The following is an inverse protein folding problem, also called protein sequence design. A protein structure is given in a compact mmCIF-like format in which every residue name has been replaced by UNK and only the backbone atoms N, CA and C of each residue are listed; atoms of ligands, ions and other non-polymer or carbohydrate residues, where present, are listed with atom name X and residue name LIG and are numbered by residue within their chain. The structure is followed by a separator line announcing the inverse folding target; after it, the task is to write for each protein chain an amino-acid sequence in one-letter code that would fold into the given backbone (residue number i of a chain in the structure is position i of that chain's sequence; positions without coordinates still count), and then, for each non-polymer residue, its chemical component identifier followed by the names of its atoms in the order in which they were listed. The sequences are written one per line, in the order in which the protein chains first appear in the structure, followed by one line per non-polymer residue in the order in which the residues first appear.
data_IF_273815718407
#
_entry.id   IF_273815718407
#
_cell.length_a   1.000
_cell.length_b   1.000
_cell.length_c   1.000
_cell.angle_alpha   90.00
_cell.angle_beta   90.00
_cell.angle_gamma   90.00
#
_symmetry.space_group_name_H-M   'P 1'
#
loop_
_entity.id
_entity.type
_entity.pdbx_description
1 polymer ?
#
# COMPACT_ATOMS: atom_id res chain seq x y z
N UNK A 1 -21.05 26.08 45.72
CA UNK A 1 -20.16 25.59 45.38
C UNK A 1 -19.66 24.69 44.45
N UNK A 2 -20.25 24.94 43.01
CA UNK A 2 -21.02 23.62 41.98
C UNK A 2 -19.23 23.25 41.51
N UNK A 3 -19.24 21.68 41.62
CA UNK A 3 -17.93 20.86 41.11
C UNK A 3 -17.84 20.54 39.44
N UNK A 4 -17.20 21.36 38.90
CA UNK A 4 -17.26 20.88 37.76
C UNK A 4 -16.18 19.81 37.47
N UNK A 5 -16.22 19.15 36.97
CA UNK A 5 -16.05 17.32 36.93
C UNK A 5 -15.51 17.26 35.25
N UNK A 6 -13.79 17.96 34.98
CA UNK A 6 -14.20 17.84 33.50
C UNK A 6 -14.07 16.07 33.13
N UNK A 7 -14.88 15.84 31.70
CA UNK A 7 -15.01 15.00 31.83
C UNK A 7 -13.99 14.96 30.63
N UNK A 8 -12.61 14.47 31.26
CA UNK A 8 -11.67 14.03 29.87
C UNK A 8 -12.06 12.72 29.20
N UNK A 9 -12.49 12.90 27.90
CA UNK A 9 -12.78 12.16 27.39
C UNK A 9 -11.42 11.22 27.17
N UNK A 10 -11.44 9.69 27.25
CA UNK A 10 -10.70 8.25 26.98
C UNK A 10 -10.39 8.24 25.68
N UNK A 11 -10.00 9.40 24.98
CA UNK A 11 -8.58 8.64 23.42
C UNK A 11 -7.75 7.32 24.10
N UNK A 12 -8.41 6.07 23.68
CA UNK A 12 -7.37 4.92 23.68
C UNK A 12 -6.59 4.72 22.42
N UNK A 13 -5.51 5.81 22.57
CA UNK A 13 -4.54 5.79 21.74
C UNK A 13 -3.44 4.34 21.72
N UNK A 14 -3.58 3.77 20.81
CA UNK A 14 -2.73 2.31 21.11
C UNK A 14 -0.78 2.68 20.71
N UNK A 15 -0.36 1.97 21.70
CA UNK A 15 1.01 1.92 21.17
C UNK A 15 1.38 0.79 20.97
N UNK A 16 2.75 0.81 19.15
CA UNK A 16 2.77 -0.44 18.72
C UNK A 16 4.22 -0.21 18.37
N UNK A 17 5.12 -1.98 18.14
CA UNK A 17 6.41 -1.74 17.95
C UNK A 17 6.52 -2.30 16.70
N UNK A 18 7.46 -2.12 16.14
CA UNK A 18 7.62 -2.33 14.57
C UNK A 18 8.72 -2.50 13.68
N UNK A 19 9.18 -3.57 13.34
CA UNK A 19 10.20 -3.63 12.64
C UNK A 19 10.36 -2.83 11.32
N UNK A 20 11.66 -2.08 11.29
CA UNK A 20 12.08 -0.78 10.32
C UNK A 20 12.11 0.27 10.75
N UNK A 21 13.00 1.20 10.31
CA UNK A 21 13.14 2.66 10.53
C UNK A 21 14.16 3.25 9.67
N UNK A 22 13.38 4.40 9.43
CA UNK A 22 13.54 5.33 8.52
C UNK A 22 14.80 5.89 8.45
N UNK A 23 15.60 5.99 9.79
CA UNK A 23 17.03 6.69 10.10
C UNK A 23 18.14 5.39 10.05
N UNK A 24 18.11 4.12 9.92
CA UNK A 24 18.66 3.17 9.46
C UNK A 24 19.20 3.18 8.24
N UNK A 25 20.04 3.03 8.10
CA UNK A 25 21.10 2.93 6.86
C UNK A 25 22.36 1.68 6.51
N UNK A 26 22.43 1.06 5.32
CA UNK A 26 23.49 0.33 5.01
C UNK A 26 24.19 0.32 4.07
N UNK A 27 25.70 1.07 4.30
CA UNK A 27 26.21 1.10 2.72
C UNK A 27 27.68 0.20 2.66
N UNK A 28 27.49 -0.89 2.18
CA UNK A 28 27.90 -1.88 1.83
C UNK A 28 28.19 -2.75 3.72
N UNK A 29 29.70 -2.56 4.04
CA UNK A 29 29.33 -3.62 5.47
C UNK A 29 29.10 -2.70 6.33
N UNK A 30 28.84 -1.40 6.26
CA UNK A 30 28.81 -0.33 7.18
C UNK A 30 27.71 0.09 7.48
N UNK A 31 27.27 0.03 9.08
CA UNK A 31 25.67 0.13 9.33
C UNK A 31 25.25 1.47 10.30
N UNK A 32 24.66 2.47 9.91
CA UNK A 32 24.69 3.22 10.42
C UNK A 32 23.33 4.18 10.33
N UNK A 33 23.28 4.61 11.58
CA UNK A 33 21.82 5.44 12.19
C UNK A 33 22.35 7.26 12.02
N UNK A 34 20.97 7.23 10.74
CA UNK A 34 20.68 8.75 10.64
C UNK A 34 19.50 9.38 11.30
N UNK A 35 19.74 9.59 12.13
CA UNK A 35 18.83 10.79 12.89
C UNK A 35 18.96 12.35 13.29
N UNK A 36 17.86 13.00 12.57
CA UNK A 36 18.89 14.32 12.84
C UNK A 36 19.66 14.80 12.44
N UNK A 37 20.03 14.52 10.94
CA UNK A 37 21.47 14.44 10.43
C UNK A 37 22.75 14.15 11.31
N UNK A 38 22.25 13.67 12.16
CA UNK A 38 23.68 13.08 13.01
C UNK A 38 23.70 11.39 12.90
N UNK A 39 24.82 11.10 12.07
CA UNK A 39 25.43 9.48 12.02
C UNK A 39 26.11 9.07 13.01
N UNK A 40 25.58 8.06 13.22
CA UNK A 40 26.05 6.86 14.59
C UNK A 40 26.57 5.73 13.83
N UNK A 41 27.45 4.92 13.75
CA UNK A 41 27.92 3.76 13.34
C UNK A 41 27.57 3.08 14.07
N UNK A 42 26.26 1.90 13.91
CA UNK A 42 25.78 0.80 14.84
C UNK A 42 25.62 -0.40 14.70
N UNK A 43 26.00 -1.38 15.43
CA UNK A 43 26.11 -2.81 15.55
C UNK A 43 24.54 -3.18 15.74
N UNK A 44 24.20 -3.61 14.70
CA UNK A 44 22.88 -4.29 14.50
C UNK A 44 22.55 -5.65 15.08
N UNK A 45 22.03 -5.57 16.18
CA UNK A 45 21.23 -6.99 16.34
C UNK A 45 19.76 -6.78 16.41
N UNK A 46 19.67 -8.44 15.24
CA UNK A 46 18.24 -8.29 14.93
C UNK A 46 17.49 -9.27 16.20
N UNK A 47 16.12 -8.66 16.57
CA UNK A 47 15.72 -8.89 17.53
C UNK A 47 14.16 -9.18 17.44
N UNK A 48 13.47 -10.44 17.37
CA UNK A 48 12.08 -10.61 17.51
C UNK A 48 11.03 -9.44 17.80
N UNK A 49 10.44 -8.49 17.26
CA UNK A 49 9.65 -7.61 18.22
C UNK A 49 8.70 -7.85 19.28
N UNK A 50 8.70 -9.04 18.99
CA UNK A 50 7.50 -9.55 20.13
C UNK A 50 8.44 -10.30 21.45
N UNK A 51 9.74 -9.86 21.23
CA UNK A 51 10.90 -9.85 22.62
C UNK A 51 10.31 -8.44 23.36
N UNK A 52 9.82 -7.60 23.18
CA UNK A 52 9.68 -6.22 23.85
C UNK A 52 7.94 -5.74 23.93
N UNK A 53 6.92 -7.32 23.62
CA UNK A 53 5.57 -7.42 23.54
C UNK A 53 4.80 -6.49 25.14
N UNK A 54 5.86 -6.33 25.30
CA UNK A 54 5.29 -5.75 26.80
C UNK A 54 5.20 -4.47 27.30
N UNK A 55 5.99 -3.97 26.30
CA UNK A 55 6.04 -2.33 26.52
C UNK A 55 4.59 -1.55 26.13
N UNK A 56 3.98 -0.68 27.26
CA UNK A 56 2.87 -0.57 27.03
C UNK A 56 2.67 1.39 27.00
N UNK A 57 3.83 2.09 27.61
CA UNK A 57 4.08 3.26 27.96
C UNK A 57 5.70 3.82 27.18
N UNK A 58 5.73 4.92 27.18
CA UNK A 58 7.00 5.17 27.05
C UNK A 58 8.13 4.81 28.32
N UNK A 59 7.39 4.91 29.51
CA UNK A 59 8.40 4.71 30.43
C UNK A 59 8.98 2.73 30.85
N UNK A 60 7.76 2.66 29.96
CA UNK A 60 8.36 0.99 29.55
C UNK A 60 9.59 0.53 28.77
N UNK A 61 8.98 1.48 27.51
CA UNK A 61 10.35 1.29 26.30
C UNK A 61 11.91 1.88 26.97
N UNK A 62 11.67 2.97 28.19
CA UNK A 62 12.94 3.38 28.72
C UNK A 62 13.25 1.82 29.21
N UNK A 63 13.05 1.31 29.91
CA UNK A 63 13.73 -0.34 30.49
C UNK A 63 13.70 -1.14 29.50
N UNK A 64 13.54 -0.80 27.80
CA UNK A 64 14.08 -2.01 26.84
C UNK A 64 14.97 -1.21 26.18
N UNK A 65 15.80 0.23 26.33
CA UNK A 65 16.83 0.85 25.75
C UNK A 65 18.34 -0.22 26.42
N UNK A 66 19.42 0.20 25.24
CA UNK A 66 20.15 -0.48 25.49
C UNK A 66 21.50 0.02 26.45
N UNK A 67 22.23 -0.35 26.59
CA UNK A 67 23.13 0.46 27.69
C UNK A 67 24.51 0.66 27.19
N UNK A 68 24.24 0.14 25.78
CA UNK A 68 25.42 0.89 25.21
C UNK A 68 24.86 1.78 24.00
N UNK A 69 25.30 2.72 23.36
CA UNK A 69 25.17 4.26 23.03
C UNK A 69 24.77 3.30 21.20
N UNK A 70 25.48 2.42 20.53
CA UNK A 70 26.22 2.17 19.39
C UNK A 70 24.82 0.98 18.53
N UNK A 71 24.02 -0.09 20.15
CA UNK A 71 23.19 -1.04 19.20
C UNK A 71 22.26 -0.35 18.97
N UNK A 72 21.70 -1.12 17.89
CA UNK A 72 20.60 -1.08 17.46
C UNK A 72 19.32 -2.09 16.59
N UNK A 73 18.61 -2.08 17.63
CA UNK A 73 17.64 -3.08 17.03
C UNK A 73 16.71 -2.90 15.58
N UNK A 74 16.96 -1.97 14.55
CA UNK A 74 16.59 -1.62 13.34
C UNK A 74 15.14 -1.78 13.78
N UNK A 75 14.42 -0.86 15.19
CA UNK A 75 12.98 -1.04 15.36
C UNK A 75 12.72 -0.26 16.09
N UNK A 76 11.13 0.75 15.50
CA UNK A 76 10.76 1.78 16.47
C UNK A 76 9.09 1.65 17.09
N UNK A 77 9.14 2.74 18.11
CA UNK A 77 7.83 2.60 19.20
C UNK A 77 6.78 3.70 18.80
N UNK A 78 5.89 3.37 18.30
CA UNK A 78 4.78 4.09 17.64
C UNK A 78 4.03 4.74 18.70
N UNK A 79 4.24 5.61 19.46
CA UNK A 79 3.15 6.51 20.31
C UNK A 79 2.11 7.37 19.55
N UNK A 80 0.73 7.06 19.04
CA UNK A 80 -0.38 7.60 18.83
C UNK A 80 -1.16 8.31 19.11
N UNK A 81 -0.59 8.47 20.89
CA UNK A 81 -1.16 9.69 22.00
C UNK A 81 -0.40 11.18 21.19
N UNK A 82 1.27 10.98 21.76
CA UNK A 82 2.10 11.97 21.14
C UNK A 82 2.10 12.57 19.90
N UNK A 83 1.35 11.74 18.78
CA UNK A 83 1.87 11.78 17.42
C UNK A 83 3.56 11.80 16.98
N UNK A 84 4.53 10.87 17.97
CA UNK A 84 5.68 10.89 17.83
C UNK A 84 6.19 8.54 17.51
N UNK A 85 7.61 9.12 16.76
CA UNK A 85 8.14 7.66 16.70
C UNK A 85 9.66 7.89 17.84
N UNK A 86 9.65 6.84 18.39
CA UNK A 86 10.88 6.47 19.27
C UNK A 86 11.67 5.51 18.51
N UNK A 87 13.26 5.70 18.76
CA UNK A 87 13.68 4.40 18.72
C UNK A 87 14.10 3.42 19.79
N UNK A 88 13.28 2.54 19.63
CA UNK A 88 13.86 1.34 20.59
C UNK A 88 14.82 1.26 21.48
N UNK A 89 16.33 1.42 20.80
CA UNK A 89 17.44 0.73 21.24
C UNK A 89 17.92 2.08 22.05
N UNK A 90 17.70 3.45 21.33
CA UNK A 90 18.00 4.55 22.37
C UNK A 90 17.02 5.06 22.87
N UNK A 91 15.92 5.12 22.51
CA UNK A 91 14.60 5.78 23.42
C UNK A 91 14.66 7.34 22.81
N UNK A 92 15.54 7.46 21.51
CA UNK A 92 15.17 8.67 20.89
C UNK A 92 13.87 9.38 20.24
N UNK A 93 13.32 10.38 19.95
CA UNK A 93 12.68 11.29 19.19
C UNK A 93 13.21 10.49 18.04
N UNK A 94 12.62 10.37 16.68
CA UNK A 94 12.90 9.95 15.51
C UNK A 94 12.66 10.85 14.51
N UNK A 95 13.65 12.30 14.27
CA UNK A 95 13.92 13.48 13.37
C UNK A 95 14.28 13.09 12.13
N UNK A 96 13.71 13.99 11.34
CA UNK A 96 14.50 14.55 9.58
C UNK A 96 14.59 15.95 9.93
N UNK A 97 15.89 16.24 9.31
CA UNK A 97 16.32 17.53 9.06
C UNK A 97 15.88 18.48 9.99
N UNK A 98 15.58 18.20 11.40
CA UNK A 98 15.41 19.29 12.55
C UNK A 98 13.63 19.10 12.57
N UNK A 99 12.95 18.00 12.27
CA UNK A 99 11.75 17.96 12.95
C UNK A 99 10.95 16.28 13.46
N UNK A 100 10.08 16.66 14.09
CA UNK A 100 9.78 15.03 14.40
C UNK A 100 8.94 14.44 13.04
N UNK A 101 9.52 13.08 13.66
CA UNK A 101 9.11 12.60 12.55
C UNK A 101 7.40 11.85 12.76
N UNK A 102 6.04 12.10 12.14
CA UNK A 102 4.81 12.25 12.84
C UNK A 102 5.05 10.77 12.84
N UNK A 103 3.73 9.54 13.59
CA UNK A 103 3.45 8.81 14.06
C UNK A 103 2.53 8.43 12.89
N UNK A 104 1.65 9.00 12.83
CA UNK A 104 0.63 9.18 11.44
C UNK A 104 1.61 8.83 10.23
N UNK A 105 2.36 9.46 9.93
CA UNK A 105 3.11 9.31 8.63
C UNK A 105 3.84 8.38 8.46
N UNK A 106 4.16 7.86 9.55
CA UNK A 106 5.07 5.96 9.49
C UNK A 106 3.95 5.23 9.46
N UNK A 107 2.61 5.59 9.93
CA UNK A 107 1.70 5.07 9.81
C UNK A 107 1.40 4.43 8.38
N UNK A 108 1.44 5.36 7.38
CA UNK A 108 0.72 5.55 6.31
C UNK A 108 2.47 5.10 5.74
N UNK A 109 3.17 5.30 5.76
CA UNK A 109 4.58 4.82 4.94
C UNK A 109 4.21 2.90 5.34
N UNK A 110 3.94 2.09 6.72
CA UNK A 110 3.70 0.98 7.04
C UNK A 110 2.85 0.34 6.22
N UNK A 111 1.34 0.99 6.06
CA UNK A 111 0.31 -0.06 5.48
C UNK A 111 0.99 0.71 4.03
N UNK A 112 1.56 1.11 3.77
CA UNK A 112 2.13 1.33 1.85
C UNK A 112 2.67 0.21 1.84
N UNK A 113 4.20 0.39 2.26
CA UNK A 113 4.83 -0.90 2.23
C UNK A 113 4.82 -2.02 2.30
N UNK A 114 3.44 -2.49 3.45
CA UNK A 114 2.90 -3.26 3.65
C UNK A 114 1.91 -4.40 2.61
N UNK A 115 2.86 -5.16 1.38
CA UNK A 115 1.41 -5.89 0.83
C UNK A 115 0.88 -7.34 1.50
N UNK A 116 1.69 -7.52 2.49
CA UNK A 116 1.24 -8.48 3.62
C UNK A 116 0.36 -8.08 4.62
N UNK A 117 -0.45 -8.78 5.20
CA UNK A 117 -0.99 -7.83 6.80
C UNK A 117 -0.10 -7.99 7.67
N UNK A 118 -0.42 -7.00 8.10
CA UNK A 118 0.77 -5.73 9.08
C UNK A 118 1.20 -6.53 10.17
N UNK A 119 0.90 -7.75 10.66
CA UNK A 119 0.99 -8.94 11.79
C UNK A 119 1.98 -9.69 11.23
N UNK A 120 2.42 -9.91 10.23
CA UNK A 120 3.44 -10.55 8.86
C UNK A 120 4.87 -9.61 9.75
N UNK A 121 6.43 -10.68 10.20
CA UNK A 121 7.24 -9.92 10.34
C UNK A 121 7.95 -9.95 8.86
N UNK A 122 7.24 -8.32 8.63
CA UNK A 122 8.21 -7.84 7.58
C UNK A 122 9.32 -6.86 7.48
N UNK A 123 10.48 -7.18 6.98
CA UNK A 123 11.67 -6.51 6.95
C UNK A 123 11.14 -5.15 6.03
N UNK A 124 10.27 -4.25 6.54
CA UNK A 124 10.61 -3.38 5.71
C UNK A 124 11.81 -1.88 5.40
N UNK A 125 11.59 -2.13 4.14
CA UNK A 125 13.41 -1.68 3.56
C UNK A 125 13.25 0.18 4.53
N UNK A 126 14.02 0.17 5.23
CA UNK A 126 14.22 1.41 5.98
C UNK A 126 14.73 2.55 5.20
N UNK A 127 15.47 2.40 3.44
CA UNK A 127 15.02 3.49 2.60
C UNK A 127 13.96 3.82 2.27
N UNK A 128 13.11 3.10 2.17
CA UNK A 128 11.90 2.94 1.44
C UNK A 128 11.08 3.80 2.79
N UNK A 129 10.92 3.81 3.71
CA UNK A 129 10.20 4.29 4.88
C UNK A 129 10.92 5.72 4.57
N UNK A 130 11.85 5.99 4.95
CA UNK A 130 12.68 7.27 4.83
C UNK A 130 12.51 8.26 3.37
N UNK A 131 12.50 7.60 2.28
CA UNK A 131 11.83 8.47 1.23
C UNK A 131 9.92 8.19 0.90
N UNK A 132 9.85 7.95 1.38
CA UNK A 132 8.49 7.77 1.62
C UNK A 132 7.44 8.79 2.69
N UNK A 133 8.89 8.61 3.60
CA UNK A 133 8.11 10.11 4.47
C UNK A 133 8.62 11.50 4.16
N UNK A 134 9.59 11.41 3.30
CA UNK A 134 10.49 12.20 2.57
C UNK A 134 9.17 13.51 1.95
N UNK A 135 8.82 12.16 0.67
CA UNK A 135 7.59 12.42 -0.12
C UNK A 135 6.13 12.82 0.16
N UNK A 136 6.17 12.05 0.66
CA UNK A 136 4.11 11.97 1.20
C UNK A 136 3.50 12.80 2.31
N UNK A 137 4.92 12.74 3.52
CA UNK A 137 4.40 13.87 4.90
C UNK A 137 4.05 15.63 4.57
N UNK A 138 3.31 16.02 4.96
CA UNK A 138 3.29 17.15 4.70
C UNK A 138 4.13 18.37 5.82
N UNK A 139 4.88 17.07 6.91
CA UNK A 139 6.08 18.13 7.90
C UNK A 139 7.03 18.13 7.00
N UNK A 140 7.33 17.45 6.28
CA UNK A 140 8.62 17.52 5.14
C UNK A 140 8.49 18.47 3.58
N UNK A 141 6.83 18.67 3.37
CA UNK A 141 7.04 19.10 2.22
C UNK A 141 7.90 20.55 1.43
N UNK A 142 8.55 20.74 2.06
CA UNK A 142 9.27 22.05 1.60
C UNK A 142 10.85 21.37 1.65
N UNK A 143 11.21 19.97 2.30
CA UNK A 143 12.46 19.49 1.99
C UNK A 143 13.04 19.29 0.38
N UNK A 144 11.49 19.32 -0.66
CA UNK A 144 11.71 18.39 -1.83
C UNK A 144 11.03 19.83 -2.76
N UNK A 145 11.68 19.96 -4.22
CA UNK A 145 11.07 20.73 -5.46
C UNK A 145 9.77 19.91 -5.77
N UNK A 146 8.94 20.39 -6.16
CA UNK A 146 7.69 19.92 -6.82
C UNK A 146 7.62 18.77 -7.54
N UNK A 147 8.45 19.27 -8.35
CA UNK A 147 9.13 18.34 -9.81
C UNK A 147 9.99 17.01 -8.70
N UNK A 148 10.93 17.20 -7.69
CA UNK A 148 11.28 15.60 -7.16
C UNK A 148 10.63 15.44 -6.09
N UNK A 149 9.20 15.47 -5.70
CA UNK A 149 8.01 15.20 -5.71
C UNK A 149 6.92 14.57 -6.20
N UNK A 150 7.28 14.98 -7.61
CA UNK A 150 6.24 14.27 -8.60
C UNK A 150 7.04 13.08 -8.93
N UNK A 151 8.67 13.13 -9.06
CA UNK A 151 9.43 12.01 -10.03
C UNK A 151 9.69 10.94 -8.96
N UNK A 152 9.73 11.06 -6.96
CA UNK A 152 9.26 10.16 -6.77
C UNK A 152 8.10 9.29 -6.27
N UNK A 153 6.87 10.82 -6.67
CA UNK A 153 5.62 9.73 -6.68
C UNK A 153 5.59 9.03 -8.12
N UNK A 154 5.90 9.27 -8.83
CA UNK A 154 6.01 8.46 -10.04
C UNK A 154 6.70 7.40 -9.95
N UNK A 155 7.91 7.28 -9.42
CA UNK A 155 8.64 5.97 -9.10
C UNK A 155 7.89 4.95 -8.42
N UNK A 156 7.11 5.26 -7.52
CA UNK A 156 6.08 4.79 -6.49
C UNK A 156 5.32 4.24 -7.36
N UNK A 157 4.08 4.89 -7.93
CA UNK A 157 3.52 4.80 -8.74
C UNK A 157 3.86 3.86 -9.73
N UNK A 158 5.01 3.58 -10.33
CA UNK A 158 5.24 2.49 -11.00
C UNK A 158 5.61 1.12 -10.47
N UNK A 159 6.71 1.82 -9.62
CA UNK A 159 7.04 0.13 -8.50
C UNK A 159 5.58 -0.37 -8.75
N UNK A 160 4.65 -0.10 -7.68
CA UNK A 160 3.70 -0.33 -6.85
C UNK A 160 2.38 -1.15 -7.65
N UNK A 161 2.48 -0.41 -9.02
CA UNK A 161 1.33 -1.03 -10.16
C UNK A 161 2.01 -2.36 -10.77
N UNK A 162 3.26 -2.37 -10.66
CA UNK A 162 3.71 -3.77 -10.96
C UNK A 162 3.56 -4.80 -10.12
N UNK A 163 4.00 -4.22 -8.54
CA UNK A 163 3.56 -5.21 -7.75
C UNK A 163 2.03 -5.77 -7.51
N UNK A 164 1.38 -4.51 -7.71
CA UNK A 164 0.11 -5.13 -7.71
C UNK A 164 -0.55 -6.52 -8.62
N UNK A 165 -0.13 -6.15 -9.77
CA UNK A 165 0.08 -6.28 -11.36
C UNK A 165 0.13 -8.26 -11.05
N UNK A 166 1.00 -8.14 -10.48
CA UNK A 166 1.78 -9.89 -9.73
C UNK A 166 0.69 -10.20 -8.88
N UNK A 167 0.48 -9.51 -8.16
CA UNK A 167 -0.15 -10.45 -6.48
C UNK A 167 -1.62 -10.61 -7.57
N UNK A 168 -2.47 -9.17 -8.52
CA UNK A 168 -3.67 -9.87 -8.92
C UNK A 168 -3.65 -10.80 -10.17
N UNK A 169 -2.75 -11.28 -10.79
CA UNK A 169 -2.60 -12.35 -11.55
C UNK A 169 -2.67 -13.56 -10.80
N UNK A 170 -1.88 -13.65 -9.68
CA UNK A 170 -1.61 -14.69 -8.50
C UNK A 170 -2.54 -15.06 -8.05
N UNK A 171 -4.15 -14.07 -8.14
CA UNK A 171 -4.99 -15.02 -7.22
C UNK A 171 -6.27 -14.64 -8.24
N UNK A 172 -6.42 -14.26 -9.23
CA UNK A 172 -7.44 -14.73 -10.17
C UNK A 172 -7.26 -15.66 -11.05
N UNK A 173 -8.43 -16.60 -11.10
CA UNK A 173 -8.12 -17.88 -11.57
C UNK A 173 -8.50 -17.61 -13.37
N UNK A 174 -9.15 -16.38 -13.77
CA UNK A 174 -9.02 -16.12 -15.24
C UNK A 174 -7.59 -15.61 -15.85
N UNK A 175 -6.18 -15.67 -14.60
CA UNK A 175 -5.35 -15.20 -14.69
C UNK A 175 -4.12 -15.96 -15.29
N UNK A 176 -3.26 -16.24 -15.86
CA UNK A 176 -1.87 -16.95 -15.73
C UNK A 176 -0.81 -16.08 -14.35
N UNK A 177 -0.03 -16.21 -13.60
CA UNK A 177 0.79 -16.16 -13.04
C UNK A 177 1.86 -15.33 -14.07
N UNK A 178 1.94 -14.02 -13.66
CA UNK A 178 3.14 -13.00 -14.70
C UNK A 178 4.21 -12.87 -14.02
N UNK A 179 4.64 -13.81 -12.64
CA UNK A 179 5.68 -13.26 -11.68
C UNK A 179 5.64 -13.44 -10.66
N UNK A 180 6.79 -13.14 -9.65
CA UNK A 180 6.94 -13.12 -8.19
C UNK A 180 7.25 -11.66 -7.89
N UNK A 181 7.58 -11.30 -6.59
CA UNK A 181 7.25 -10.00 -6.08
C UNK A 181 9.21 -10.11 -6.39
N UNK A 182 9.73 -10.95 -6.17
CA UNK A 182 11.29 -11.26 -5.99
C UNK A 182 11.91 -11.25 -7.29
N UNK A 183 11.12 -11.56 -8.60
CA UNK A 183 11.66 -11.16 -9.94
C UNK A 183 11.23 -9.98 -10.28
N UNK A 184 10.49 -8.25 -9.31
CA UNK A 184 10.70 -7.32 -9.64
C UNK A 184 12.17 -6.81 -9.55
N UNK A 185 12.50 -7.70 -7.74
CA UNK A 185 13.77 -6.83 -7.36
C UNK A 185 14.94 -7.45 -7.77
N UNK A 186 14.78 -8.01 -8.64
CA UNK A 186 16.27 -8.21 -9.16
C UNK A 186 15.74 -7.79 -10.49
N UNK A 187 15.24 -6.94 -11.21
CA UNK A 187 15.17 -6.39 -12.27
C UNK A 187 15.03 -6.95 -13.73
N UNK A 188 14.33 -7.81 -13.41
CA UNK A 188 13.89 -8.95 -14.90
C UNK A 188 12.90 -7.66 -15.67
N UNK A 189 12.05 -7.75 -16.71
CA UNK A 189 11.60 -7.05 -17.67
C UNK A 189 10.63 -7.00 -17.24
N UNK A 190 10.37 -5.96 -16.57
CA UNK A 190 9.06 -5.43 -15.73
C UNK A 190 7.74 -5.00 -16.57
N UNK A 191 8.52 -4.61 -17.90
CA UNK A 191 7.65 -4.27 -19.60
C UNK A 191 7.16 -5.50 -19.59
N UNK A 192 8.12 -6.69 -19.71
CA UNK A 192 7.07 -7.82 -20.23
C UNK A 192 5.92 -8.21 -19.27
N UNK A 193 6.22 -8.41 -18.19
CA UNK A 193 4.98 -8.45 -17.17
C UNK A 193 3.71 -7.81 -17.05
N UNK A 194 3.79 -6.24 -17.41
CA UNK A 194 2.62 -5.56 -17.17
C UNK A 194 1.91 -5.88 -18.50
N UNK A 195 3.05 -5.66 -19.73
CA UNK A 195 2.01 -6.17 -21.51
C UNK A 195 1.64 -7.36 -21.28
N UNK A 196 2.05 -8.90 -20.30
CA UNK A 196 1.40 -10.05 -20.32
C UNK A 196 -0.36 -10.20 -19.31
N UNK A 197 -0.14 -8.95 -18.70
CA UNK A 197 -1.23 -8.64 -17.36
C UNK A 197 -2.13 -8.10 -18.52
N UNK A 198 -1.68 -6.80 -19.18
CA UNK A 198 -2.65 -5.94 -19.96
C UNK A 198 -3.17 -7.03 -20.89
N UNK A 199 -2.89 -8.26 -21.52
CA UNK A 199 -3.15 -9.14 -22.72
C UNK A 199 -4.15 -9.68 -21.62
N UNK A 200 -4.31 -10.16 -20.81
CA UNK A 200 -4.90 -10.93 -19.75
C UNK A 200 -6.20 -10.08 -19.26
N UNK A 201 -6.29 -8.97 -19.24
CA UNK A 201 -7.16 -7.73 -19.43
C UNK A 201 -8.28 -8.19 -20.28
N UNK A 202 -7.37 -7.78 -21.63
CA UNK A 202 -8.12 -7.91 -23.08
C UNK A 202 -8.98 -8.86 -22.70
N UNK A 203 -8.45 -10.06 -23.09
CA UNK A 203 -8.84 -11.80 -22.35
C UNK A 203 -9.99 -11.61 -21.68
N UNK A 204 -10.15 -10.94 -20.38
CA UNK A 204 -11.29 -11.06 -19.34
C UNK A 204 -12.45 -9.90 -20.34
N UNK A 205 -11.73 -9.09 -20.64
CA UNK A 205 -13.09 -8.23 -21.19
C UNK A 205 -13.71 -8.49 -22.09
N UNK A 206 -13.21 -9.40 -23.05
CA UNK A 206 -14.19 -10.13 -24.03
C UNK A 206 -14.74 -11.05 -23.26
N UNK A 207 -14.18 -12.00 -22.56
CA UNK A 207 -15.17 -13.23 -22.08
C UNK A 207 -16.20 -12.54 -21.77
N UNK A 208 -15.95 -11.22 -20.59
CA UNK A 208 -17.13 -10.74 -19.99
C UNK A 208 -18.18 -9.85 -21.23
N UNK A 209 -18.00 -9.89 -22.09
CA UNK A 209 -18.54 -8.87 -23.27
C UNK A 209 -19.79 -9.83 -23.78
N UNK A 210 -18.96 -11.08 -23.97
CA UNK A 210 -19.53 -12.19 -24.42
C UNK A 210 -20.93 -13.05 -23.13
N UNK A 211 -20.27 -13.03 -22.40
CA UNK A 211 -21.16 -13.31 -21.37
C UNK A 211 -22.27 -12.32 -21.12
N UNK A 212 -22.25 -11.05 -21.34
CA UNK A 212 -23.00 -9.85 -21.21
C UNK A 212 -23.90 -10.12 -22.27
N UNK A 213 -23.67 -10.38 -23.56
CA UNK A 213 -24.51 -10.12 -24.85
C UNK A 213 -25.31 -11.32 -24.74
N UNK A 214 -25.15 -12.61 -24.33
CA UNK A 214 -25.70 -14.04 -24.36
C UNK A 214 -26.80 -13.76 -22.99
N UNK A 215 -26.57 -13.16 -22.09
CA UNK A 215 -27.77 -12.73 -21.22
C UNK A 215 -28.81 -12.07 -21.47
N UNK A 216 -28.15 -11.08 -22.20
CA UNK A 216 -29.37 -10.02 -23.10
C UNK A 216 -30.20 -10.68 -24.36
N UNK A 217 -29.56 -11.70 -25.21
CA UNK A 217 -30.38 -12.57 -26.22
C UNK A 217 -31.01 -13.53 -25.00
N UNK A 218 -30.75 -14.08 -24.12
CA UNK A 218 -31.57 -14.85 -23.09
C UNK A 218 -33.07 -14.50 -21.97
N UNK A 219 -32.62 -13.00 -22.51
CA UNK A 219 -33.78 -12.30 -21.69
C UNK A 219 -33.51 -12.53 -20.40
N UNK A 220 -31.95 -12.83 -19.46
CA UNK A 220 -31.91 -13.33 -18.42
C UNK A 220 -32.14 -11.89 -17.19
N UNK A 221 -32.06 -12.25 -16.33
CA UNK A 221 -32.60 -11.31 -15.27
C UNK A 221 -31.20 -9.66 -14.75
N UNK A 222 -32.32 -8.79 -14.84
CA UNK A 222 -31.39 -7.19 -15.13
C UNK A 222 -30.25 -7.45 -14.26
N UNK A 223 -30.40 -8.08 -12.87
CA UNK A 223 -29.41 -7.85 -12.34
C UNK A 223 -27.55 -9.00 -12.22
N UNK A 224 -27.91 -10.10 -13.51
CA UNK A 224 -27.07 -10.97 -14.33
C UNK A 224 -26.36 -9.84 -15.67
N UNK A 225 -27.38 -8.89 -16.12
CA UNK A 225 -26.61 -8.27 -17.09
C UNK A 225 -25.72 -7.11 -16.86
N UNK A 226 -26.34 -6.78 -15.62
CA UNK A 226 -25.72 -5.97 -15.03
C UNK A 226 -24.14 -6.03 -14.37
N UNK A 227 -24.35 -7.61 -13.41
CA UNK A 227 -23.00 -7.92 -12.69
C UNK A 227 -22.19 -8.11 -14.22
N UNK A 228 -22.00 -8.69 -14.99
CA UNK A 228 -21.54 -8.86 -16.35
C UNK A 228 -20.89 -7.76 -17.05
N UNK A 229 -22.00 -6.96 -17.32
CA UNK A 229 -21.27 -5.16 -17.64
C UNK A 229 -20.47 -4.56 -16.52
N UNK A 230 -20.32 -4.54 -15.73
CA UNK A 230 -19.31 -4.04 -14.45
C UNK A 230 -18.50 -4.92 -14.00
N UNK A 231 -18.21 -6.20 -14.72
CA UNK A 231 -17.11 -7.09 -14.46
C UNK A 231 -16.05 -6.71 -15.97
N UNK A 232 -16.73 -6.48 -17.18
CA UNK A 232 -16.35 -5.71 -18.45
C UNK A 232 -15.85 -4.55 -18.23
N UNK A 233 -16.53 -3.50 -17.82
CA UNK A 233 -16.59 -2.35 -17.17
C UNK A 233 -15.18 -2.31 -16.42
N UNK A 234 -15.06 -3.24 -15.22
CA UNK A 234 -13.50 -3.24 -14.48
C UNK A 234 -12.89 -3.73 -15.61
N UNK A 235 -12.22 -5.01 -15.93
CA UNK A 235 -11.56 -4.76 -16.70
C UNK A 235 -10.79 -4.15 -17.53
N UNK A 236 -11.66 -3.40 -18.45
CA UNK A 236 -11.49 -1.68 -18.95
C UNK A 236 -11.07 -1.28 -18.22
N UNK A 237 -11.27 -0.81 -17.13
CA UNK A 237 -10.70 0.65 -16.47
C UNK A 237 -9.57 -0.23 -15.68
N UNK A 238 -9.01 -0.97 -15.06
CA UNK A 238 -8.08 -1.87 -14.73
C UNK A 238 -6.82 -1.43 -15.96
N UNK A 239 -7.49 -1.71 -17.57
CA UNK A 239 -6.08 -2.05 -18.17
C UNK A 239 -6.17 -0.25 -18.55
N UNK A 240 -6.69 0.79 -18.30
CA UNK A 240 -6.40 2.11 -18.85
C UNK A 240 -5.24 2.15 -17.81
N UNK A 241 -6.17 1.81 -16.60
CA UNK A 241 -4.98 2.34 -15.31
C UNK A 241 -3.43 1.80 -15.35
N UNK A 242 -3.36 0.56 -15.69
CA UNK A 242 -2.12 -0.07 -16.27
C UNK A 242 -1.44 0.21 -17.65
N UNK A 243 -2.18 0.76 -18.16
CA UNK A 243 -2.12 1.72 -19.61
C UNK A 243 -0.77 2.85 -19.13
N UNK A 244 -1.65 3.66 -18.32
CA UNK A 244 -1.78 4.81 -18.05
C UNK A 244 -0.08 5.00 -17.14
N UNK A 245 0.22 3.99 -16.45
CA UNK A 245 1.38 3.73 -15.64
C UNK A 245 2.28 3.27 -16.22
N UNK A 246 2.15 2.52 -17.44
CA UNK A 246 3.47 1.80 -18.21
C UNK A 246 3.81 3.45 -18.75
N UNK A 247 2.92 4.65 -19.60
CA UNK A 247 3.28 5.58 -19.99
C UNK A 247 3.51 6.56 -18.94
N UNK A 248 3.57 6.92 -17.93
CA UNK A 248 4.34 7.47 -16.39
C UNK A 248 6.05 7.24 -17.01
N UNK A 249 6.40 5.96 -17.23
CA UNK A 249 7.81 5.95 -17.30
C UNK A 249 8.50 6.72 -18.55
N UNK A 250 7.89 7.25 -19.77
CA UNK A 250 8.30 7.97 -20.47
C UNK A 250 8.05 9.63 -20.07
N UNK A 251 7.62 9.65 -19.54
CA UNK A 251 6.84 11.34 -19.41
C UNK A 251 8.22 11.85 -18.40
N UNK A 252 8.33 12.86 -19.04
CA UNK A 252 9.87 13.58 -18.75
C UNK A 252 8.89 15.55 -18.51
N UNK A 253 8.19 15.87 -19.32
CA UNK A 253 7.32 16.64 -18.64
C UNK A 253 6.89 16.97 -17.65
N UNK A 254 6.92 17.76 -17.04
CA UNK A 254 6.41 17.79 -15.32
C UNK A 254 4.65 18.12 -15.58
N UNK A 255 4.67 19.07 -15.96
CA UNK A 255 2.93 19.16 -16.23
C UNK A 255 1.84 18.18 -16.82
N UNK A 256 2.53 17.30 -17.72
CA UNK A 256 2.52 16.30 -18.42
C UNK A 256 1.88 15.15 -17.59
N UNK A 257 2.80 15.16 -16.42
CA UNK A 257 3.36 14.11 -15.33
C UNK A 257 1.99 14.47 -14.30
N UNK A 258 2.17 15.84 -13.90
CA UNK A 258 0.89 16.09 -13.05
C UNK A 258 -0.78 15.28 -13.15
N UNK A 259 -0.56 15.75 -14.98
CA UNK A 259 -1.85 15.51 -15.29
C UNK A 259 -1.97 14.25 -15.88
N UNK A 260 -1.34 13.17 -15.60
CA UNK A 260 -1.01 12.19 -15.72
C UNK A 260 -1.51 11.24 -15.05
N UNK A 261 -1.22 11.69 -13.16
CA UNK A 261 -1.19 11.37 -12.39
C UNK A 261 -2.48 11.36 -11.67
N UNK A 262 -3.38 12.76 -12.00
CA UNK A 262 -4.54 13.05 -11.65
C UNK A 262 -5.48 12.16 -12.71
N UNK A 263 -5.06 11.63 -13.76
CA UNK A 263 -5.99 10.77 -14.38
C UNK A 263 -6.01 9.90 -14.06
N UNK A 264 -4.71 8.70 -13.58
CA UNK A 264 -4.37 7.77 -12.64
C UNK A 264 -5.05 7.56 -11.45
N UNK A 265 -5.00 8.95 -10.92
CA UNK A 265 -5.98 9.04 -9.34
C UNK A 265 -7.81 8.54 -9.64
N UNK A 266 -8.00 9.40 -10.78
CA UNK A 266 -9.36 9.46 -11.55
C UNK A 266 -10.00 8.45 -11.61
N UNK A 267 -8.85 7.37 -12.23
CA UNK A 267 -9.40 5.71 -12.73
C UNK A 267 -9.12 4.85 -11.36
N UNK A 268 -8.09 4.95 -10.60
CA UNK A 268 -8.63 4.36 -9.45
C UNK A 268 -9.38 4.61 -8.64
N UNK A 269 -9.96 5.61 -8.62
CA UNK A 269 -11.75 6.23 -7.62
C UNK A 269 -12.51 5.50 -8.54
N UNK A 270 -12.88 5.14 -9.87
CA UNK A 270 -13.84 4.59 -10.91
C UNK A 270 -13.83 3.21 -10.67
N UNK A 271 -12.63 2.93 -10.30
CA UNK A 271 -12.33 1.25 -10.51
C UNK A 271 -12.56 0.68 -8.61
N UNK A 272 -12.23 1.58 -7.21
CA UNK A 272 -12.78 0.98 -6.38
C UNK A 272 -13.86 0.82 -6.22
N UNK A 273 -14.76 1.96 -6.65
CA UNK A 273 -16.38 2.19 -6.04
C UNK A 273 -17.11 1.01 -7.28
N UNK A 274 -16.63 0.67 -8.21
CA UNK A 274 -16.95 -0.63 -9.36
C UNK A 274 -17.28 -1.66 -8.38
N UNK A 275 -15.49 -2.03 -7.81
CA UNK A 275 -15.27 -3.00 -7.55
C UNK A 275 -16.31 -3.41 -6.13
N UNK A 276 -16.30 -2.22 -5.28
CA UNK A 276 -16.91 -2.52 -4.23
C UNK A 276 -18.48 -2.77 -4.70
N UNK A 277 -19.04 -2.26 -5.56
CA UNK A 277 -20.59 -2.96 -5.92
C UNK A 277 -20.63 -4.50 -6.76
N UNK A 278 -19.50 -4.43 -7.07
CA UNK A 278 -19.35 -6.29 -7.63
C UNK A 278 -19.28 -6.85 -6.38
N UNK A 279 -18.05 -6.43 -5.62
CA UNK A 279 -18.30 -7.47 -4.36
C UNK A 279 -19.23 -7.51 -3.30
N UNK A 280 -20.06 -6.12 -3.55
CA UNK A 280 -21.09 -6.96 -2.37
C UNK A 280 -22.57 -7.57 -3.20
N UNK A 281 -22.51 -7.57 -4.50
CA UNK A 281 -23.21 -8.26 -5.16
C UNK A 281 -22.85 -9.91 -5.34
N UNK A 282 -21.78 -10.50 -5.45
CA UNK A 282 -20.75 -11.48 -5.28
C UNK A 282 -21.03 -12.36 -4.21
N UNK A 283 -20.78 -11.29 -2.37
CA UNK A 283 -21.60 -11.47 -1.68
C UNK A 283 -23.07 -11.87 -1.17
N UNK A 284 -23.67 -11.49 -2.08
CA UNK A 284 -25.20 -11.80 -1.88
C UNK A 284 -26.12 -13.13 -2.26
N UNK A 285 -26.92 -13.02 -1.12
CA UNK A 285 -27.37 -14.76 -0.93
C UNK A 285 -27.91 -14.99 -2.38
N UNK A 286 -28.10 -14.20 -3.84
CA UNK A 286 -28.39 -14.55 -4.70
C UNK A 286 -27.33 -15.18 -5.66
N UNK A 287 -25.71 -15.01 -5.38
CA UNK A 287 -25.30 -15.06 -6.49
C UNK A 287 -24.26 -16.83 -5.48
N UNK A 288 -24.54 -16.75 -4.28
CA UNK A 288 -24.27 -18.17 -3.61
C UNK A 288 -24.98 -18.94 -4.25
N UNK A 289 -26.19 -19.25 -4.77
CA UNK A 289 -27.14 -19.91 -5.24
C UNK A 289 -26.97 -20.02 -6.95
N UNK A 290 -26.66 -18.75 -7.11
CA UNK A 290 -26.33 -18.63 -8.66
C UNK A 290 -24.82 -19.47 -9.12
N UNK A 291 -24.17 -19.64 -8.44
CA UNK A 291 -22.85 -19.91 -8.40
C UNK A 291 -22.70 -21.52 -8.29
N UNK A 292 -23.76 -22.07 -8.08
CA UNK A 292 -24.24 -23.45 -7.78
C UNK A 292 -24.36 -23.77 -9.27
N UNK A 293 -25.17 -23.08 -9.82
CA UNK A 293 -25.89 -23.56 -11.14
C UNK A 293 -25.61 -23.22 -12.37
N UNK A 294 -25.20 -21.70 -12.26
CA UNK A 294 -24.13 -21.27 -13.87
C UNK A 294 -22.63 -21.41 -13.57
N UNK A 295 -22.02 -22.28 -14.48
CA UNK A 295 -21.31 -22.12 -14.24
C UNK A 295 -20.36 -21.43 -15.18
N UNK A 296 -20.85 -20.27 -15.82
CA UNK A 296 -20.13 -18.88 -16.38
C UNK A 296 -19.95 -17.78 -15.16
N UNK A 297 -20.71 -18.05 -14.06
CA UNK A 297 -19.75 -16.60 -12.99
C UNK A 297 -19.20 -17.85 -12.08
N UNK A 298 -18.47 -19.03 -12.05
CA UNK A 298 -17.46 -19.71 -10.67
C UNK A 298 -16.66 -18.98 -11.06
N UNK A 299 -15.94 -17.97 -11.51
CA UNK A 299 -14.93 -17.21 -11.85
C UNK A 299 -14.82 -16.16 -10.60
N UNK A 300 -15.89 -15.83 -9.94
CA UNK A 300 -16.52 -14.93 -9.32
C UNK A 300 -16.15 -15.33 -8.09
N UNK A 301 -16.47 -16.51 -7.44
CA UNK A 301 -16.83 -17.02 -6.00
C UNK A 301 -14.81 -16.60 -5.64
N UNK A 302 -13.60 -17.41 -6.36
CA UNK A 302 -12.54 -16.94 -6.26
C UNK A 302 -12.34 -15.29 -6.45
N UNK A 303 -12.95 -14.74 -6.89
CA UNK A 303 -12.35 -12.86 -6.87
C UNK A 303 -13.39 -12.64 -5.61
N UNK A 304 -14.00 -12.66 -4.83
CA UNK A 304 -13.97 -12.67 -3.09
C UNK A 304 -12.79 -12.31 -2.23
N UNK A 305 -12.04 -12.88 -2.86
CA UNK A 305 -10.23 -12.42 -2.23
C UNK A 305 -9.54 -11.46 -2.96
N UNK A 306 -10.12 -11.97 -4.23
CA UNK A 306 -9.00 -10.57 -4.93
C UNK A 306 -9.55 -9.68 -4.67
N UNK A 307 -10.71 -9.23 -4.95
CA UNK A 307 -11.63 -8.23 -4.44
C UNK A 307 -11.19 -7.34 -2.99
N UNK A 308 -11.09 -7.71 -1.79
CA UNK A 308 -10.34 -7.20 -0.86
C UNK A 308 -8.62 -6.53 -1.06
N UNK A 309 -8.07 -7.83 -1.98
CA UNK A 309 -6.95 -7.16 -2.15
C UNK A 309 -6.84 -5.36 -3.35
N UNK A 310 -7.53 -5.77 -4.50
CA UNK A 310 -7.95 -4.70 -4.85
C UNK A 310 -8.36 -3.39 -4.49
N UNK A 311 -9.53 -3.75 -3.33
CA UNK A 311 -9.55 -2.42 -2.64
C UNK A 311 -8.58 -1.52 -1.72
N UNK A 312 -7.76 -2.66 -1.28
CA UNK A 312 -7.16 -2.30 -0.22
C UNK A 312 -5.91 -1.82 -1.01
N UNK A 313 -5.24 -2.41 -2.24
CA UNK A 313 -4.40 -1.36 -3.01
C UNK A 313 -4.95 -0.57 -3.19
N UNK A 314 -5.81 -0.24 -4.16
CA UNK A 314 -6.56 1.25 -4.67
C UNK A 314 -6.86 2.30 -4.07
N UNK A 315 -6.96 1.74 -2.95
CA UNK A 315 -7.26 2.46 -1.50
C UNK A 315 -5.88 3.56 -1.26
N UNK A 316 -4.57 2.72 -1.57
CA UNK A 316 -3.31 3.24 -1.37
C UNK A 316 -3.04 3.99 -2.13
N UNK A 317 -3.34 3.64 -3.43
CA UNK A 317 -2.91 4.54 -4.61
C UNK A 317 -4.03 5.95 -4.64
N UNK A 318 -4.82 5.83 -3.56
CA UNK A 318 -5.87 6.94 -3.74
C UNK A 318 -5.25 8.32 -2.87
N UNK A 319 -4.78 7.64 -1.96
CA UNK A 319 -4.23 7.95 -0.40
C UNK A 319 -2.63 9.07 -0.88
N UNK A 320 -1.93 8.22 -1.80
CA UNK A 320 -1.08 8.84 -2.45
C UNK A 320 -1.19 9.65 -3.35
N UNK A 321 -2.15 9.23 -4.26
CA UNK A 321 -2.18 10.73 -5.27
C UNK A 321 -3.33 12.02 -4.91
N UNK A 322 -3.95 11.45 -3.80
CA UNK A 322 -4.78 12.80 -2.81
C UNK A 322 -3.98 14.00 -2.77
N UNK A 323 -2.58 13.40 -1.98
CA UNK A 323 -1.38 14.10 -1.94
C UNK A 323 -0.63 14.99 -2.81
N UNK A 324 -0.93 14.95 -4.26
CA UNK A 324 -0.14 15.55 -4.87
C UNK A 324 -0.36 17.34 -5.14
#
# INVERSE_FOLDING_TARGET
MTIGGSQDSNRQGTIRLIRGCPCFKVFGDEKLCVNDDSILEVDVIDVDTSLFGFARSKEDMDNERSDEDNICYASVYIDEITNRVYCISQGWVLRIHGRDVPASDLEDALQFLSTKDLTASMEICSDCLYKFILTLSDTFADTMSKQEKADEIKRYVDKFSLMIAVKHSNMDDMMKSIGSEDDIEEGVDSFAFLRSYLVQLLEQQDYWSKIHYELINEKADDWLIKLAQMRELLARLEFQFYSQTLQLRDIADFNLLIKMLQFILKTSDEILLLNDEIHTEIRSKRFEDLAKDDERFKHLEAYGEKSRTVEHNFSNILQILSRL
#
